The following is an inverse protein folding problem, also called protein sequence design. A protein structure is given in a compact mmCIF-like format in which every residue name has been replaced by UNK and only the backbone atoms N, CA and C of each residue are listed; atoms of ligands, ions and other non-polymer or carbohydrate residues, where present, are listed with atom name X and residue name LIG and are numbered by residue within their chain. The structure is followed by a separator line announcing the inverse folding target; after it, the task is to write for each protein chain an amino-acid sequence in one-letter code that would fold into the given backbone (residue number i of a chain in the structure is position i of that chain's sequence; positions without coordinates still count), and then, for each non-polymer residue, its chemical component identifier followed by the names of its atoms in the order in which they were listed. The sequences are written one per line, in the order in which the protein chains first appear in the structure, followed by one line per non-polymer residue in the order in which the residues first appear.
data_IF_712710789148
#
_entry.id   IF_712710789148
#
_cell.length_a   1.000
_cell.length_b   1.000
_cell.length_c   1.000
_cell.angle_alpha   90.00
_cell.angle_beta   90.00
_cell.angle_gamma   90.00
#
_symmetry.space_group_name_H-M   'P 1'
#
loop_
_entity.id
_entity.type
_entity.pdbx_description
1 polymer ?
#
# COMPACT_ATOMS: atom_id res chain seq x y z
N UNK A 1 -35.92 30.63 37.15
CA UNK A 1 -34.82 31.64 36.30
C UNK A 1 -33.35 30.89 35.82
N UNK A 2 -32.80 30.27 35.33
CA UNK A 2 -32.03 29.76 34.72
C UNK A 2 -30.95 30.21 33.54
N UNK A 3 -29.92 30.86 34.74
CA UNK A 3 -29.03 31.46 34.03
C UNK A 3 -27.81 31.08 32.89
N UNK A 4 -28.35 30.57 31.95
CA UNK A 4 -27.35 30.67 30.59
C UNK A 4 -26.30 31.33 30.63
N UNK A 5 -25.59 30.39 31.23
CA UNK A 5 -24.09 30.53 30.95
C UNK A 5 -23.50 31.40 29.78
N UNK A 6 -23.53 32.25 29.80
CA UNK A 6 -22.33 33.70 29.47
C UNK A 6 -21.45 33.20 29.78
N UNK A 7 -20.59 32.12 29.61
CA UNK A 7 -19.57 31.75 29.74
C UNK A 7 -18.26 32.40 28.59
N UNK A 8 -17.93 34.00 29.09
CA UNK A 8 -16.75 34.47 28.36
C UNK A 8 -16.66 34.56 26.79
N UNK A 9 -17.71 34.63 26.09
CA UNK A 9 -16.85 35.22 24.50
C UNK A 9 -15.88 36.16 24.47
N UNK A 10 -16.16 37.43 25.02
CA UNK A 10 -15.57 38.36 25.42
C UNK A 10 -14.35 38.57 26.08
N UNK A 11 -13.95 37.49 26.37
CA UNK A 11 -11.92 37.80 26.50
C UNK A 11 -11.66 36.53 25.18
N UNK A 12 -12.61 36.19 24.34
CA UNK A 12 -12.00 35.21 23.06
C UNK A 12 -11.93 35.72 21.92
N UNK A 13 -12.32 36.84 21.27
CA UNK A 13 -12.14 37.49 20.49
C UNK A 13 -10.78 38.54 20.57
N UNK A 14 -10.31 38.98 21.59
CA UNK A 14 -8.84 39.21 21.73
C UNK A 14 -7.83 38.20 21.74
N UNK A 15 -8.19 37.36 21.78
CA UNK A 15 -7.01 36.48 21.29
C UNK A 15 -7.32 36.22 19.75
N UNK A 16 -8.28 36.70 19.16
CA UNK A 16 -8.10 36.65 17.54
C UNK A 16 -6.83 37.51 16.78
N UNK A 17 -6.48 36.92 16.03
CA UNK A 17 -5.60 38.09 15.22
C UNK A 17 -6.38 38.10 14.09
N UNK A 18 -6.06 39.15 13.52
CA UNK A 18 -6.82 40.06 12.17
C UNK A 18 -7.34 38.74 11.31
N UNK A 19 -6.30 37.95 10.76
CA UNK A 19 -6.50 37.57 10.07
C UNK A 19 -7.82 36.25 10.15
N UNK A 20 -7.68 36.36 11.55
CA UNK A 20 -8.95 35.11 12.10
C UNK A 20 -9.96 35.79 12.25
N UNK A 21 -10.64 37.25 12.86
CA UNK A 21 -11.34 37.83 12.65
C UNK A 21 -11.89 37.93 11.30
N UNK A 22 -11.25 38.56 10.13
CA UNK A 22 -11.43 38.46 9.24
C UNK A 22 -12.46 37.10 8.65
N UNK A 23 -12.00 35.94 9.21
CA UNK A 23 -12.76 34.61 9.04
C UNK A 23 -13.89 34.63 9.92
N UNK A 24 -13.72 34.59 10.78
CA UNK A 24 -15.15 35.15 11.01
C UNK A 24 -16.05 35.22 10.17
N UNK A 25 -16.12 36.91 10.04
CA UNK A 25 -17.03 37.08 8.88
C UNK A 25 -17.48 36.35 7.48
N UNK A 26 -15.95 35.69 6.99
CA UNK A 26 -16.31 34.78 5.46
C UNK A 26 -17.12 33.86 6.26
N UNK A 27 -16.63 33.07 7.36
CA UNK A 27 -17.83 32.13 7.62
C UNK A 27 -19.18 31.97 7.88
N UNK A 28 -19.43 33.63 8.51
CA UNK A 28 -21.02 34.14 8.44
C UNK A 28 -21.46 34.52 7.13
N UNK A 29 -20.83 34.59 5.96
CA UNK A 29 -21.42 34.99 4.83
C UNK A 29 -21.20 34.13 3.96
N UNK A 30 -20.51 33.27 4.00
CA UNK A 30 -20.20 31.81 2.78
C UNK A 30 -21.29 30.65 3.21
N UNK A 31 -21.32 30.38 4.56
CA UNK A 31 -21.27 29.06 5.37
C UNK A 31 -22.74 29.26 5.98
N UNK A 32 -23.12 30.58 6.44
CA UNK A 32 -24.24 30.79 7.40
C UNK A 32 -25.22 31.44 6.26
N UNK A 33 -24.69 31.90 5.04
CA UNK A 33 -25.31 32.56 3.74
C UNK A 33 -25.78 33.89 4.78
N UNK A 34 -25.33 34.74 5.86
CA UNK A 34 -25.69 36.26 6.73
C UNK A 34 -25.52 37.60 5.47
N UNK A 35 -26.49 38.05 5.16
CA UNK A 35 -26.15 38.62 4.16
C UNK A 35 -25.24 40.36 4.56
N UNK A 36 -24.10 40.51 3.88
CA UNK A 36 -23.64 42.12 3.88
C UNK A 36 -24.46 42.94 5.08
N UNK A 37 -25.28 42.95 4.74
CA UNK A 37 -26.54 44.15 5.19
C UNK A 37 -26.95 43.54 6.50
N UNK A 38 -26.89 42.48 7.10
CA UNK A 38 -27.23 42.06 8.31
C UNK A 38 -26.10 42.24 9.02
N UNK A 39 -24.83 41.66 8.61
CA UNK A 39 -23.54 41.62 9.65
C UNK A 39 -23.53 43.42 9.79
N UNK A 40 -23.98 44.19 8.48
CA UNK A 40 -23.52 45.80 8.91
C UNK A 40 -24.16 46.01 9.99
N UNK A 41 -25.73 45.55 9.79
CA UNK A 41 -26.32 46.16 10.76
C UNK A 41 -26.54 45.69 12.52
N UNK A 42 -25.75 44.44 12.24
CA UNK A 42 -25.01 43.79 13.51
C UNK A 42 -24.20 44.25 14.52
N UNK A 43 -23.38 44.83 13.31
CA UNK A 43 -22.11 45.50 14.15
C UNK A 43 -21.97 47.01 14.30
N UNK A 44 -23.61 47.80 13.14
CA UNK A 44 -23.52 49.01 13.49
C UNK A 44 -21.97 49.74 12.45
N UNK A 45 -22.24 49.30 11.55
CA UNK A 45 -21.08 50.02 10.39
C UNK A 45 -21.97 49.55 9.06
N UNK A 46 -21.53 50.52 8.16
CA UNK A 46 -21.62 50.39 6.74
C UNK A 46 -21.11 49.01 6.41
N UNK A 47 -22.22 49.01 5.00
CA UNK A 47 -21.80 47.71 4.21
C UNK A 47 -20.65 47.69 3.26
N UNK A 48 -19.83 49.42 2.87
CA UNK A 48 -18.26 49.49 2.11
C UNK A 48 -17.90 48.96 3.85
N UNK A 49 -17.65 48.71 4.98
CA UNK A 49 -16.95 48.05 6.12
C UNK A 49 -16.49 46.70 5.99
N UNK A 50 -18.15 46.10 6.07
CA UNK A 50 -17.88 44.70 5.49
C UNK A 50 -17.52 44.27 4.35
N UNK A 51 -17.61 45.08 2.95
CA UNK A 51 -17.06 44.71 2.11
C UNK A 51 -15.57 44.35 1.93
N UNK A 52 -14.90 45.27 2.67
CA UNK A 52 -13.21 45.56 2.99
C UNK A 52 -12.97 44.74 3.90
N UNK A 53 -13.94 43.76 5.01
CA UNK A 53 -13.63 42.96 5.55
C UNK A 53 -13.59 41.03 5.07
N UNK A 54 -15.00 41.03 3.92
CA UNK A 54 -14.69 39.70 3.35
C UNK A 54 -13.75 40.08 1.98
N UNK A 55 -13.57 41.25 1.68
CA UNK A 55 -12.32 41.21 0.53
C UNK A 55 -10.76 40.77 1.56
N UNK A 56 -10.63 41.03 2.95
CA UNK A 56 -9.57 41.02 3.51
C UNK A 56 -8.60 42.31 3.71
N UNK A 57 -9.28 43.24 3.54
CA UNK A 57 -8.57 44.38 3.39
C UNK A 57 -8.53 45.40 4.54
N UNK A 58 -9.70 44.81 5.38
CA UNK A 58 -9.33 45.91 7.02
C UNK A 58 -9.97 44.33 7.57
N UNK A 59 -9.22 43.76 8.92
CA UNK A 59 -10.26 43.36 9.97
C UNK A 59 -11.36 43.79 10.65
N UNK A 60 -12.32 43.45 10.86
CA UNK A 60 -13.46 44.30 12.43
C UNK A 60 -12.39 44.05 13.74
N UNK A 61 -13.15 44.93 14.29
CA UNK A 61 -12.85 45.06 15.55
C UNK A 61 -13.13 44.48 16.31
N UNK A 62 -12.49 44.07 17.38
CA UNK A 62 -12.81 43.08 19.14
C UNK A 62 -14.32 43.52 18.70
N UNK A 63 -15.03 45.09 19.46
CA UNK A 63 -16.12 45.26 19.44
C UNK A 63 -17.37 45.21 18.96
N UNK A 64 -16.73 45.13 17.50
CA UNK A 64 -17.66 44.61 16.27
C UNK A 64 -17.88 43.69 16.19
N UNK A 65 -16.94 42.32 16.36
CA UNK A 65 -17.12 41.35 16.45
C UNK A 65 -18.28 40.93 17.81
N UNK A 66 -17.95 41.41 18.55
CA UNK A 66 -18.83 41.61 20.35
C UNK A 66 -20.61 41.66 20.16
N UNK A 67 -20.66 42.82 18.90
CA UNK A 67 -21.91 43.10 18.65
C UNK A 67 -22.55 42.19 17.27
N UNK A 68 -21.78 41.42 16.45
CA UNK A 68 -22.03 40.76 15.87
C UNK A 68 -22.69 39.46 16.64
N UNK A 69 -21.37 38.75 17.33
CA UNK A 69 -22.24 37.86 18.47
C UNK A 69 -23.03 37.73 19.31
N UNK A 70 -23.52 39.16 19.72
CA UNK A 70 -24.85 39.56 20.53
C UNK A 70 -25.75 39.51 19.54
N UNK A 71 -25.88 39.55 18.23
CA UNK A 71 -27.14 39.76 17.17
C UNK A 71 -27.39 38.49 17.16
N UNK A 72 -26.15 37.40 16.65
CA UNK A 72 -26.38 36.20 16.26
C UNK A 72 -25.41 35.38 16.72
N UNK A 73 -25.79 34.76 18.34
CA UNK A 73 -24.64 34.54 18.90
C UNK A 73 -24.45 32.63 18.18
N UNK A 74 -24.76 31.80 17.94
CA UNK A 74 -24.32 30.48 17.55
C UNK A 74 -24.23 30.42 16.37
N UNK A 75 -24.37 31.45 15.30
CA UNK A 75 -23.86 31.60 13.92
C UNK A 75 -22.34 31.80 14.11
N UNK A 76 -22.57 32.58 14.77
CA UNK A 76 -20.74 33.01 15.51
C UNK A 76 -19.99 32.19 16.12
N UNK A 77 -20.28 31.51 17.17
CA UNK A 77 -19.90 30.43 17.64
C UNK A 77 -19.64 29.28 16.95
N UNK A 78 -19.76 28.97 15.92
CA UNK A 78 -20.01 28.02 14.60
C UNK A 78 -18.60 28.27 13.48
N UNK A 79 -17.91 29.74 13.88
CA UNK A 79 -17.38 30.50 12.78
C UNK A 79 -16.31 30.96 13.70
N UNK A 80 -15.92 30.33 15.08
CA UNK A 80 -14.93 30.84 15.98
C UNK A 80 -13.81 29.78 14.98
N UNK A 81 -12.30 30.21 15.03
CA UNK A 81 -11.56 28.92 14.61
C UNK A 81 -11.10 28.20 15.90
N UNK A 82 -11.34 27.01 15.84
CA UNK A 82 -10.66 25.93 17.12
C UNK A 82 -9.56 26.45 17.69
N UNK A 83 -9.18 26.70 18.59
CA UNK A 83 -7.89 26.34 18.98
C UNK A 83 -7.13 25.21 18.22
N UNK A 84 -5.81 25.80 17.62
CA UNK A 84 -4.79 24.37 17.76
C UNK A 84 -4.62 23.36 18.99
N UNK A 85 -5.36 22.23 18.41
CA UNK A 85 -4.74 21.33 19.68
C UNK A 85 -3.76 21.44 20.13
N UNK A 86 -3.20 21.48 21.71
CA UNK A 86 -2.25 21.21 22.65
C UNK A 86 -1.59 19.62 22.58
N UNK A 87 -0.33 19.75 23.03
CA UNK A 87 0.57 18.33 23.04
C UNK A 87 0.05 17.74 23.76
N UNK A 88 -0.85 17.88 24.64
CA UNK A 88 -1.34 17.11 25.35
C UNK A 88 -2.90 16.19 25.10
N UNK A 89 -3.36 16.65 24.30
CA UNK A 89 -4.58 16.49 23.69
C UNK A 89 -4.08 15.46 21.68
N UNK A 90 -3.22 16.10 21.58
CA UNK A 90 -2.27 14.62 20.51
C UNK A 90 -1.82 13.64 21.01
N UNK A 91 -1.45 13.96 22.52
CA UNK A 91 -0.84 12.32 23.20
C UNK A 91 -1.74 11.90 23.37
N UNK A 92 -3.23 12.53 23.88
CA UNK A 92 -4.47 11.36 24.22
C UNK A 92 -4.79 10.83 22.84
N UNK A 93 -5.11 11.81 22.19
CA UNK A 93 -5.63 11.45 20.78
C UNK A 93 -5.17 10.11 20.35
N UNK A 94 -3.49 9.69 20.57
CA UNK A 94 -2.43 9.04 20.37
C UNK A 94 -2.90 7.71 20.99
N UNK A 95 -2.84 7.80 22.10
CA UNK A 95 -3.14 6.84 23.41
C UNK A 95 -4.53 6.28 22.69
N UNK A 96 -5.23 6.55 22.34
CA UNK A 96 -6.58 6.28 21.52
C UNK A 96 -6.71 5.12 20.42
N UNK A 97 -5.54 5.77 19.90
CA UNK A 97 -5.67 5.61 18.49
C UNK A 97 -4.93 3.87 18.78
N UNK A 98 -3.50 4.09 19.74
CA UNK A 98 -3.04 2.53 20.06
C UNK A 98 -3.54 1.61 20.75
N UNK A 99 -4.17 2.06 21.51
CA UNK A 99 -5.35 1.23 22.07
C UNK A 99 -6.33 0.57 20.97
N UNK A 100 -6.73 1.04 20.26
CA UNK A 100 -7.88 0.78 19.21
C UNK A 100 -7.17 0.20 18.18
N UNK A 101 -5.75 -0.02 17.78
CA UNK A 101 -5.15 -0.43 16.57
C UNK A 101 -5.01 -2.14 17.17
N UNK A 102 -5.19 -2.07 18.59
CA UNK A 102 -4.80 -3.59 19.06
C UNK A 102 -6.52 -4.79 18.67
N UNK A 103 -7.39 -3.74 18.52
CA UNK A 103 -8.68 -4.67 18.14
C UNK A 103 -8.91 -4.32 16.02
N UNK A 104 -8.84 -5.73 15.47
CA UNK A 104 -8.76 -5.87 13.89
C UNK A 104 -10.05 -5.44 13.08
N UNK A 105 -11.01 -5.19 13.94
CA UNK A 105 -11.97 -4.05 13.02
C UNK A 105 -11.87 -2.64 13.31
N UNK A 106 -11.44 -2.17 14.21
CA UNK A 106 -11.27 -0.68 14.60
C UNK A 106 -9.67 -0.59 14.05
N UNK A 107 -8.43 -1.10 14.06
CA UNK A 107 -7.55 -0.72 12.97
C UNK A 107 -7.64 -0.60 11.76
N UNK A 108 -8.12 -1.36 10.98
CA UNK A 108 -9.09 -1.42 10.08
C UNK A 108 -9.76 0.04 9.34
N UNK A 109 -10.59 0.50 10.39
CA UNK A 109 -11.46 1.64 10.23
C UNK A 109 -10.02 2.79 10.60
N UNK A 110 -9.65 2.85 11.29
CA UNK A 110 -8.36 3.86 12.13
C UNK A 110 -7.34 4.65 10.83
N UNK A 111 -7.18 2.71 9.77
CA UNK A 111 -6.31 3.11 8.64
C UNK A 111 -7.11 3.84 7.52
N UNK A 112 -8.43 3.20 7.69
CA UNK A 112 -9.25 4.31 6.27
C UNK A 112 -9.18 5.93 6.67
N UNK A 113 -9.74 5.77 7.93
CA UNK A 113 -9.64 7.52 8.35
C UNK A 113 -8.56 7.97 8.06
N UNK A 114 -7.13 7.38 8.40
CA UNK A 114 -5.83 8.24 8.06
C UNK A 114 -5.42 8.27 7.12
N UNK A 115 -6.13 7.41 6.26
CA UNK A 115 -5.53 7.58 4.48
C UNK A 115 -6.68 8.61 3.78
N UNK A 116 -7.99 8.53 4.40
CA UNK A 116 -8.70 10.11 3.64
C UNK A 116 -8.12 10.99 4.16
N UNK A 117 -7.96 11.51 5.99
CA UNK A 117 -6.83 12.80 6.15
C UNK A 117 -5.53 13.26 5.57
N UNK A 118 -4.79 11.97 5.63
CA UNK A 118 -3.29 12.21 4.76
C UNK A 118 -3.29 11.50 3.90
N UNK A 119 -4.43 11.77 2.94
CA UNK A 119 -3.89 11.62 1.02
C UNK A 119 -2.72 10.92 0.53
N UNK A 120 -2.66 10.12 0.08
CA UNK A 120 -0.98 9.88 -0.56
C UNK A 120 0.02 9.42 0.73
N UNK A 121 -0.09 10.04 1.83
CA UNK A 121 1.17 9.89 2.72
C UNK A 121 0.87 8.78 4.03
N UNK A 122 -0.20 8.24 3.71
CA UNK A 122 -0.06 6.83 4.56
C UNK A 122 -0.32 5.73 3.67
N UNK A 123 0.56 4.83 3.57
CA UNK A 123 1.18 3.92 3.54
C UNK A 123 0.78 2.46 3.99
N UNK A 124 -0.12 1.56 3.21
CA UNK A 124 -0.07 0.21 4.13
C UNK A 124 0.88 -0.68 4.11
N UNK A 125 2.30 -0.92 5.38
CA UNK A 125 2.88 -1.37 5.16
C UNK A 125 2.89 -3.17 4.26
N UNK A 126 2.77 -3.34 3.44
CA UNK A 126 2.65 -4.14 2.71
C UNK A 126 3.40 -5.75 2.93
N UNK A 127 3.23 -6.15 4.03
CA UNK A 127 4.07 -6.56 5.10
C UNK A 127 3.35 -7.70 5.64
N UNK A 128 3.95 -9.32 4.89
CA UNK A 128 2.93 -10.70 5.89
C UNK A 128 4.20 -11.24 6.51
N UNK A 129 4.13 -11.51 8.11
CA UNK A 129 4.58 -12.23 8.86
C UNK A 129 4.59 -13.22 9.13
N UNK A 130 5.29 -14.32 8.16
CA UNK A 130 5.30 -15.45 8.15
C UNK A 130 5.68 -16.57 9.52
N UNK A 131 4.50 -17.27 10.00
CA UNK A 131 4.60 -18.36 11.16
C UNK A 131 5.03 -19.40 10.60
N UNK A 132 5.63 -20.26 11.62
CA UNK A 132 6.02 -21.83 11.44
C UNK A 132 4.24 -22.52 11.24
N UNK A 133 3.39 -22.34 11.42
CA UNK A 133 1.93 -22.85 10.93
C UNK A 133 1.88 -22.41 9.58
N UNK A 134 2.32 -21.42 8.99
CA UNK A 134 2.09 -21.30 7.51
C UNK A 134 3.06 -21.89 6.80
N UNK A 135 4.07 -22.93 7.51
CA UNK A 135 4.87 -23.29 6.68
C UNK A 135 4.10 -24.83 6.61
N UNK A 136 4.07 -25.05 7.88
CA UNK A 136 3.75 -26.49 8.11
C UNK A 136 2.46 -26.55 7.09
N UNK A 137 1.63 -25.48 7.16
CA UNK A 137 -0.20 -25.21 5.94
C UNK A 137 0.50 -25.46 4.16
N UNK A 138 1.82 -24.40 4.38
CA UNK A 138 2.09 -25.07 2.98
C UNK A 138 2.61 -26.22 2.59
N UNK A 139 3.84 -26.96 3.72
CA UNK A 139 3.53 -28.66 3.49
C UNK A 139 2.60 -29.65 3.27
N UNK A 140 1.13 -29.26 3.70
CA UNK A 140 0.45 -29.73 3.76
C UNK A 140 -0.44 -29.45 2.30
N UNK A 141 -0.76 -28.29 2.23
CA UNK A 141 -1.45 -28.03 0.57
C UNK A 141 -0.57 -28.75 -0.51
N UNK A 142 0.98 -28.73 -0.82
CA UNK A 142 1.63 -29.11 -1.61
C UNK A 142 1.14 -31.15 -1.35
N UNK A 143 0.97 -31.21 -0.24
CA UNK A 143 1.43 -32.88 -0.56
C UNK A 143 -0.43 -33.16 -0.66
N UNK A 144 -1.74 -32.48 -0.45
CA UNK A 144 -3.09 -32.38 -1.25
C UNK A 144 -2.87 -32.30 -2.59
N UNK A 145 -2.23 -31.66 -3.16
CA UNK A 145 -2.03 -31.62 -4.66
C UNK A 145 -1.41 -32.41 -5.11
N UNK A 146 -0.61 -34.17 -4.37
CA UNK A 146 -0.29 -34.75 -5.06
C UNK A 146 1.50 -34.91 -5.53
N UNK A 147 1.83 -33.42 -4.84
CA UNK A 147 3.27 -33.91 -4.77
C UNK A 147 3.90 -34.72 -4.36
N UNK A 148 5.67 -35.25 -4.66
CA UNK A 148 6.02 -36.34 -4.19
C UNK A 148 6.67 -35.83 -2.85
N UNK A 149 6.62 -36.77 -1.82
CA UNK A 149 7.93 -36.25 -0.36
C UNK A 149 8.95 -35.54 -1.11
N UNK A 150 9.57 -35.91 -1.78
CA UNK A 150 10.97 -35.50 -2.18
C UNK A 150 10.85 -33.89 -2.69
N UNK A 151 9.85 -33.82 -3.44
CA UNK A 151 9.26 -32.34 -4.05
C UNK A 151 8.97 -31.38 -3.16
N UNK A 152 8.12 -31.95 -2.02
CA UNK A 152 7.32 -30.95 -1.36
C UNK A 152 8.42 -30.72 -0.31
N UNK A 153 9.17 -31.30 0.27
CA UNK A 153 10.48 -31.20 0.81
C UNK A 153 11.75 -30.18 0.23
N UNK A 154 12.12 -30.35 -1.04
CA UNK A 154 12.84 -29.23 -1.57
C UNK A 154 11.63 -28.03 -1.92
N UNK A 155 10.76 -27.69 -1.84
CA UNK A 155 9.95 -26.56 -1.96
C UNK A 155 10.09 -25.94 -0.72
N UNK A 156 9.71 -26.91 0.29
CA UNK A 156 9.56 -25.86 1.43
C UNK A 156 11.00 -25.46 2.00
N UNK A 157 11.89 -26.35 1.58
CA UNK A 157 13.61 -25.91 2.21
C UNK A 157 14.22 -24.47 1.34
N UNK A 158 13.36 -24.37 0.24
CA UNK A 158 13.76 -23.07 -0.44
C UNK A 158 13.40 -22.07 -0.13
N UNK A 159 12.07 -22.41 0.35
CA UNK A 159 11.07 -21.40 1.04
C UNK A 159 11.95 -20.93 2.59
N UNK A 160 11.99 -21.96 3.11
CA UNK A 160 12.62 -21.52 4.78
C UNK A 160 14.01 -20.89 4.78
N UNK A 161 14.69 -21.32 3.75
CA UNK A 161 16.38 -20.82 3.75
C UNK A 161 16.02 -19.07 3.41
N UNK A 162 15.12 -19.16 2.31
CA UNK A 162 14.63 -17.82 2.05
C UNK A 162 14.10 -16.96 3.41
N UNK A 163 13.13 -17.75 4.11
CA UNK A 163 12.55 -16.92 5.24
C UNK A 163 13.62 -16.48 6.05
N UNK A 164 14.78 -17.19 6.81
CA UNK A 164 15.38 -17.21 7.39
C UNK A 164 16.38 -15.74 7.06
N UNK A 165 16.52 -15.53 5.53
CA UNK A 165 17.90 -14.89 5.00
C UNK A 165 16.82 -12.93 5.23
N UNK A 166 15.52 -13.63 5.38
CA UNK A 166 14.81 -12.14 4.77
C UNK A 166 13.81 -11.58 6.84
N UNK A 167 14.53 -12.70 7.69
CA UNK A 167 13.80 -12.34 9.12
C UNK A 167 12.33 -12.99 9.44
N UNK A 168 11.70 -14.09 8.54
CA UNK A 168 10.65 -14.17 8.47
C UNK A 168 9.47 -13.00 8.11
N UNK A 169 9.50 -11.90 7.66
CA UNK A 169 8.87 -11.15 7.09
C UNK A 169 8.68 -10.64 5.42
N UNK A 170 8.01 -11.19 4.53
CA UNK A 170 7.71 -11.08 3.42
C UNK A 170 7.32 -9.42 2.70
N UNK A 171 8.05 -8.83 2.15
CA UNK A 171 7.67 -7.08 2.19
C UNK A 171 7.98 -7.23 0.44
N UNK A 172 7.51 -6.27 -0.95
CA UNK A 172 7.82 -6.14 -1.98
C UNK A 172 9.50 -6.18 -2.10
N UNK A 173 10.22 -5.56 -1.41
CA UNK A 173 11.39 -5.11 -0.91
C UNK A 173 12.48 -6.07 -0.68
N UNK A 174 11.86 -7.15 0.39
CA UNK A 174 12.61 -8.52 0.06
C UNK A 174 12.27 -10.00 -0.64
N UNK A 175 11.46 -9.56 -1.21
CA UNK A 175 11.03 -10.60 -2.05
C UNK A 175 12.22 -10.00 -3.57
N UNK A 176 12.51 -9.05 -3.51
CA UNK A 176 13.65 -8.64 -4.80
C UNK A 176 15.18 -9.59 -4.76
N UNK A 177 15.24 -9.82 -3.04
CA UNK A 177 15.89 -10.75 -2.59
C UNK A 177 16.38 -11.97 -3.40
N UNK A 178 15.08 -12.64 -4.03
CA UNK A 178 15.44 -13.55 -4.40
C UNK A 178 16.55 -13.84 -5.73
N UNK A 179 16.93 -12.53 -6.62
CA UNK A 179 17.48 -12.27 -7.82
C UNK A 179 18.92 -12.13 -6.87
N UNK A 180 19.21 -11.92 -5.93
CA UNK A 180 20.53 -11.77 -5.01
C UNK A 180 21.15 -13.19 -4.73
N UNK A 181 20.12 -14.46 -5.34
CA UNK A 181 20.61 -15.98 -4.50
C UNK A 181 21.70 -16.46 -5.57
N UNK A 182 22.78 -16.71 -5.42
CA UNK A 182 23.79 -17.63 -6.09
C UNK A 182 23.84 -17.90 -7.03
N UNK A 183 22.90 -18.86 -7.47
CA UNK A 183 22.67 -19.41 -8.75
C UNK A 183 21.63 -19.20 -9.50
N UNK A 184 21.24 -19.27 -10.66
CA UNK A 184 20.18 -18.78 -11.47
C UNK A 184 19.13 -19.98 -11.28
N UNK A 185 19.39 -21.10 -11.17
CA UNK A 185 18.61 -22.37 -10.79
C UNK A 185 18.16 -22.38 -9.49
N UNK A 186 18.56 -22.11 -8.66
CA UNK A 186 18.51 -21.59 -7.20
C UNK A 186 17.15 -20.15 -7.20
N UNK A 187 18.01 -19.74 -7.88
CA UNK A 187 17.00 -18.12 -7.69
C UNK A 187 15.66 -18.73 -8.17
N UNK A 188 15.39 -19.46 -9.12
CA UNK A 188 13.98 -19.90 -9.97
C UNK A 188 13.69 -20.69 -9.26
N UNK A 189 14.40 -21.71 -8.50
CA UNK A 189 13.30 -22.40 -7.78
C UNK A 189 13.05 -22.29 -6.15
N UNK A 190 13.71 -21.12 -5.74
CA UNK A 190 13.50 -20.35 -4.67
C UNK A 190 11.90 -19.07 -5.15
N UNK A 191 11.85 -18.50 -6.01
CA UNK A 191 11.20 -17.68 -6.97
C UNK A 191 9.77 -18.85 -6.80
N UNK A 192 9.68 -20.19 -7.24
CA UNK A 192 8.70 -20.76 -7.61
C UNK A 192 8.06 -20.89 -5.92
N UNK A 193 8.89 -21.42 -5.22
CA UNK A 193 8.66 -21.78 -3.79
C UNK A 193 7.63 -20.59 -3.27
N UNK A 194 7.93 -19.17 -3.47
CA UNK A 194 7.70 -18.04 -2.94
C UNK A 194 6.29 -17.74 -3.81
N UNK A 195 6.37 -17.86 -4.70
CA UNK A 195 4.98 -17.37 -5.91
C UNK A 195 4.03 -18.74 -4.75
N UNK A 196 4.24 -19.73 -5.23
CA UNK A 196 3.52 -20.70 -4.90
C UNK A 196 2.63 -20.83 -3.18
N UNK A 197 3.47 -20.13 -2.39
CA UNK A 197 3.40 -19.87 -1.12
C UNK A 197 2.66 -18.77 -1.25
N UNK A 198 3.20 -18.10 -1.70
CA UNK A 198 1.85 -16.60 -1.78
C UNK A 198 0.58 -16.91 -2.24
N UNK A 199 0.51 -17.45 -3.28
CA UNK A 199 -0.79 -18.42 -4.26
C UNK A 199 -1.76 -18.87 -3.40
N UNK A 200 -0.73 -20.13 -2.47
CA UNK A 200 -1.73 -21.19 -1.67
C UNK A 200 -2.03 -21.03 0.19
N UNK A 201 -1.19 -20.10 0.54
CA UNK A 201 -0.86 -19.48 1.82
C UNK A 201 -1.33 -18.07 2.33
N UNK A 202 -0.15 -17.13 1.83
CA UNK A 202 -0.77 -15.70 1.98
C UNK A 202 -2.10 -15.57 1.33
N UNK A 203 -2.48 -15.73 0.22
CA UNK A 203 -3.84 -15.50 -0.38
C UNK A 203 -5.02 -16.02 0.69
N UNK A 204 -4.90 -17.29 1.43
CA UNK A 204 -5.59 -17.44 2.54
C UNK A 204 -5.74 -16.95 3.95
N UNK A 205 -4.42 -16.41 4.02
CA UNK A 205 -4.40 -15.89 5.61
C UNK A 205 -4.84 -14.12 5.34
N UNK A 206 -3.98 -13.83 4.31
CA UNK A 206 -4.40 -11.93 4.15
C UNK A 206 -4.32 -12.08 2.39
N UNK A 207 -6.00 -12.30 2.20
CA UNK A 207 -6.12 -12.01 0.60
C UNK A 207 -5.70 -10.22 -0.03
N UNK A 208 -5.83 -9.22 1.03
CA UNK A 208 -5.00 -8.09 0.43
C UNK A 208 -3.78 -7.94 0.69
N UNK A 209 -2.84 -8.04 1.21
CA UNK A 209 -1.49 -8.61 0.99
C UNK A 209 -0.87 -9.54 -0.23
N UNK A 210 -1.57 -10.33 -0.37
CA UNK A 210 -1.26 -11.52 -1.46
C UNK A 210 -0.99 -11.21 -2.56
N UNK A 211 -1.88 -10.30 -3.59
CA UNK A 211 -1.14 -9.63 -5.14
C UNK A 211 -0.44 -8.94 -5.29
N UNK A 212 -0.30 -8.06 -3.96
CA UNK A 212 0.76 -7.21 -3.86
C UNK A 212 2.55 -7.55 -3.75
N UNK A 213 2.27 -9.07 -2.91
CA UNK A 213 3.60 -9.46 -2.61
C UNK A 213 3.63 -10.38 -3.72
N UNK A 214 2.91 -11.18 -4.59
CA UNK A 214 2.98 -11.83 -5.59
C UNK A 214 3.55 -11.49 -6.78
N UNK A 215 2.80 -10.17 -7.14
CA UNK A 215 3.50 -9.47 -8.27
C UNK A 215 5.20 -8.27 -7.55
N UNK A 216 5.42 -8.41 -7.05
CA UNK A 216 6.78 -7.94 -6.44
C UNK A 216 7.78 -8.38 -7.36
N UNK A 217 7.61 -9.45 -7.94
CA UNK A 217 8.60 -10.35 -8.58
C UNK A 217 8.50 -11.31 -9.31
N UNK A 218 9.18 -11.42 -10.60
CA UNK A 218 8.68 -12.50 -11.73
C UNK A 218 9.84 -13.47 -11.30
N UNK A 219 9.43 -14.51 -12.04
CA UNK A 219 10.22 -15.92 -11.73
C UNK A 219 11.66 -15.39 -12.61
N UNK A 220 12.91 -15.79 -12.25
CA UNK A 220 14.22 -15.50 -12.99
C UNK A 220 14.09 -16.84 -14.44
N UNK A 221 14.65 -16.28 -15.23
CA UNK A 221 14.94 -16.89 -16.64
C UNK A 221 15.96 -17.63 -16.75
N UNK A 222 16.36 -18.76 -16.29
CA UNK A 222 17.27 -20.17 -16.57
C UNK A 222 17.24 -20.19 -18.17
N UNK A 223 18.15 -20.01 -18.91
CA UNK A 223 18.63 -20.23 -20.24
C UNK A 223 18.99 -21.94 -20.22
N UNK A 224 17.97 -22.69 -20.77
CA UNK A 224 18.21 -23.76 -21.01
C UNK A 224 20.04 -24.32 -21.95
N UNK A 225 20.38 -25.05 -20.91
CA UNK A 225 21.61 -25.19 -21.31
C UNK A 225 21.26 -26.93 -22.80
N UNK A 226 21.45 -25.74 -24.21
CA UNK A 226 21.32 -26.87 -25.44
C UNK A 226 21.76 -27.97 -25.20
N UNK A 227 21.49 -29.10 -24.98
CA UNK A 227 22.07 -30.67 -25.59
C UNK A 227 21.15 -30.16 -27.28
N UNK A 228 22.22 -30.56 -28.45
CA UNK A 228 22.06 -30.48 -29.19
C UNK A 228 22.70 -29.26 -30.26
N UNK A 229 23.78 -28.98 -30.36
CA UNK A 229 24.25 -28.16 -31.44
C UNK A 229 25.54 -28.79 -31.77
N UNK A 230 25.73 -29.67 -32.20
CA UNK A 230 27.04 -30.85 -32.75
C UNK A 230 26.72 -31.14 -33.79
N UNK A 231 26.49 -30.74 -34.73
CA UNK A 231 26.16 -31.20 -35.99
C UNK A 231 25.50 -29.86 -36.81
N UNK A 232 26.37 -29.53 -36.93
CA UNK A 232 26.29 -29.02 -38.65
C UNK A 232 27.41 -27.59 -38.91
N UNK A 233 28.52 -27.45 -39.53
CA UNK A 233 29.53 -26.73 -39.70
C UNK A 233 30.89 -27.64 -40.66
N UNK A 234 30.37 -28.50 -41.63
CA UNK A 234 31.30 -28.76 -42.64
C UNK A 234 31.91 -27.84 -43.87
N UNK A 235 33.15 -26.88 -43.16
CA UNK A 235 33.23 -26.19 -44.24
C UNK A 235 34.63 -26.93 -45.16
N UNK A 236 33.96 -26.55 -46.53
CA UNK A 236 34.75 -27.34 -47.57
C UNK A 236 36.05 -26.25 -48.45
N UNK A 237 37.18 -27.28 -48.42
CA UNK A 237 37.95 -26.90 -49.44
C UNK A 237 39.09 -28.08 -49.48
N UNK A 238 39.32 -28.27 -50.95
CA UNK A 238 40.20 -28.59 -51.74
C UNK A 238 40.89 -30.04 -52.09
N UNK A 239 40.69 -30.49 -52.85
CA UNK A 239 41.68 -31.14 -54.32
C UNK A 239 42.95 -32.48 -53.76
N UNK A 240 42.42 -33.54 -54.76
CA UNK A 240 43.57 -34.30 -55.00
C UNK A 240 43.39 -35.69 -54.85
N UNK A 241 42.93 -36.35 -55.98
CA UNK A 241 43.62 -37.57 -56.63
C UNK A 241 42.83 -38.95 -56.57
N UNK A 242 42.55 -39.57 -56.81
CA UNK A 242 43.54 -41.34 -56.90
C UNK A 242 42.47 -42.68 -56.35
N UNK A 243 42.09 -43.01 -57.45
CA UNK A 243 42.13 -44.37 -57.62
C UNK A 243 41.41 -45.55 -56.43
N UNK A 244 40.42 -46.55 -57.29
CA UNK A 244 40.45 -48.00 -56.81
C UNK A 244 40.33 -48.49 -55.76
N UNK A 245 39.23 -49.48 -55.37
CA UNK A 245 38.46 -50.02 -55.96
C UNK A 245 37.88 -51.34 -55.17
N UNK A 246 36.80 -52.06 -56.33
CA UNK A 246 36.09 -53.92 -55.24
C UNK A 246 35.45 -53.13 -54.27
N UNK A 247 34.48 -54.20 -53.85
CA UNK A 247 33.34 -54.68 -54.89
C UNK A 247 32.61 -55.44 -53.02
N UNK A 248 31.67 -56.36 -53.72
CA UNK A 248 30.63 -57.70 -53.44
C UNK A 248 30.02 -57.65 -51.69
N UNK A 249 28.59 -57.96 -51.57
CA UNK A 249 28.30 -58.41 -51.08
C UNK A 249 27.89 -58.75 -50.16
N UNK A 250 26.81 -58.55 -49.14
CA UNK A 250 24.97 -59.63 -49.22
C UNK A 250 24.43 -59.44 -48.19
N UNK A 251 23.43 -59.00 -48.34
CA UNK A 251 22.17 -60.12 -48.33
C UNK A 251 21.58 -60.58 -47.44
N UNK A 252 20.29 -60.05 -46.43
CA UNK A 252 19.78 -60.55 -46.05
C UNK A 252 19.11 -59.66 -44.64
N UNK A 253 17.89 -59.43 -44.75
CA UNK A 253 16.21 -60.36 -44.32
C UNK A 253 15.45 -60.72 -42.53
N UNK A 254 14.84 -60.05 -42.73
CA UNK A 254 13.86 -60.82 -41.57
C UNK A 254 13.33 -59.83 -40.09
N UNK A 255 12.77 -58.81 -40.49
CA UNK A 255 11.01 -59.04 -40.86
C UNK A 255 10.60 -60.04 -39.48
N UNK A 256 9.54 -59.07 -38.49
CA UNK A 256 8.85 -59.46 -37.44
C UNK A 256 8.91 -58.66 -36.09
N UNK A 257 7.40 -57.80 -36.08
CA UNK A 257 6.55 -57.84 -36.29
C UNK A 257 5.53 -57.84 -34.66
N UNK A 258 4.55 -56.56 -34.31
CA UNK A 258 3.71 -56.58 -33.65
C UNK A 258 3.76 -57.00 -31.76
N UNK A 259 3.35 -55.90 -31.36
CA UNK A 259 1.98 -55.22 -30.97
C UNK A 259 1.50 -56.56 -29.89
N UNK A 260 1.28 -55.79 -28.98
CA UNK A 260 0.30 -56.36 -28.53
C UNK A 260 0.01 -55.88 -26.62
N UNK A 261 -0.50 -54.86 -26.30
CA UNK A 261 -1.29 -54.45 -25.19
C UNK A 261 -1.50 -53.59 -24.17
#
# INVERSE_FOLDING_TARGET
MTTHTTMEVEPYFYRLTDAQRIEVVRCLAERFEVSPSEIAKAAGVSKTAVSKWLRGLAAPQVDKLSAIHGAMPDAVAKCLPQPAPTRVEVDLALSVVARALGDPALKEYVLAQLESLLPGQVKREIAYRVSREDVELFRGKLKAEGLSAYSVAARVRYLVKFLNAVGWILTPENLQRVYAVESPNVAQKTAMALKKFIKAVVRARDPAAAPLLYDAFRLPKVKARGLHAADAGGGEARVGGGAQDIAVRRRHMGHHGRDWR
#
